data_IF_418317492937
#
_entry.id   IF_418317492937
#
_cell.length_a   1.000
_cell.length_b   1.000
_cell.length_c   1.000
_cell.angle_alpha   90.00
_cell.angle_beta   90.00
_cell.angle_gamma   90.00
#
_symmetry.space_group_name_H-M   'P 1'
#
loop_
_entity.id
_entity.type
_entity.pdbx_description
1 polymer ?
#
# COMPACT_ATOMS: atom_id res chain seq x y z
N UNK A 1 2.77 -11.74 -29.68
CA UNK A 1 2.21 -12.60 -28.23
C UNK A 1 2.84 -13.72 -28.61
N UNK A 2 3.75 -13.96 -28.27
CA UNK A 2 4.71 -15.70 -27.81
C UNK A 2 4.09 -16.04 -26.60
N UNK A 3 4.49 -17.11 -26.31
CA UNK A 3 4.39 -17.93 -25.01
C UNK A 3 4.79 -17.36 -24.16
N UNK A 4 5.97 -16.79 -24.42
CA UNK A 4 7.23 -16.03 -23.54
C UNK A 4 6.01 -14.38 -22.61
N UNK A 5 5.52 -14.19 -23.96
CA UNK A 5 5.37 -12.76 -23.84
C UNK A 5 3.72 -12.89 -23.21
N UNK A 6 2.99 -14.10 -23.20
CA UNK A 6 2.11 -14.45 -21.94
C UNK A 6 2.16 -14.99 -21.17
N UNK A 7 3.27 -15.98 -20.25
CA UNK A 7 3.28 -16.38 -19.18
C UNK A 7 3.99 -14.93 -18.95
N UNK A 8 4.90 -13.93 -19.11
CA UNK A 8 5.22 -12.93 -18.54
C UNK A 8 4.00 -12.34 -18.11
N UNK A 9 3.04 -11.86 -18.84
CA UNK A 9 2.09 -11.56 -18.67
C UNK A 9 1.08 -12.08 -17.09
N UNK A 10 1.31 -13.43 -17.41
CA UNK A 10 0.18 -13.93 -16.32
C UNK A 10 1.17 -14.26 -15.03
N UNK A 11 2.19 -14.10 -14.95
CA UNK A 11 3.78 -13.40 -14.12
C UNK A 11 3.21 -12.20 -13.10
N UNK A 12 3.29 -11.41 -13.95
CA UNK A 12 3.15 -10.35 -13.95
C UNK A 12 2.10 -9.70 -13.29
N UNK A 13 0.82 -9.90 -13.63
CA UNK A 13 -0.35 -9.46 -13.24
C UNK A 13 -0.90 -10.45 -11.69
N UNK A 14 -0.55 -11.48 -11.29
CA UNK A 14 -0.60 -12.35 -10.49
C UNK A 14 0.42 -13.21 -9.31
N UNK A 15 1.33 -12.27 -9.50
CA UNK A 15 2.38 -12.25 -8.58
C UNK A 15 2.54 -13.69 -8.07
N UNK A 16 2.47 -15.18 -8.41
CA UNK A 16 2.24 -16.15 -8.16
C UNK A 16 3.22 -17.01 -9.18
N UNK A 17 4.31 -18.32 -8.47
CA UNK A 17 5.25 -18.89 -8.90
C UNK A 17 4.12 -19.69 -9.93
N UNK A 18 2.74 -20.05 -10.02
CA UNK A 18 1.64 -21.21 -10.61
C UNK A 18 1.07 -19.49 -11.26
N UNK A 19 1.20 -19.15 -12.49
CA UNK A 19 0.01 -18.14 -13.13
C UNK A 19 -1.30 -18.96 -13.05
N UNK A 20 -2.48 -17.85 -12.21
CA UNK A 20 -4.00 -18.24 -12.74
C UNK A 20 -4.27 -18.88 -14.15
N UNK A 21 -5.11 -19.58 -13.71
CA UNK A 21 -5.77 -20.25 -15.21
C UNK A 21 -6.58 -18.92 -15.87
N UNK A 22 -7.28 -19.20 -16.89
CA UNK A 22 -7.75 -18.78 -17.44
C UNK A 22 -8.98 -17.94 -16.96
N UNK A 23 -9.69 -18.72 -16.66
CA UNK A 23 -11.26 -18.55 -15.72
C UNK A 23 -11.05 -17.39 -14.79
N UNK A 24 -10.07 -17.71 -13.81
CA UNK A 24 -9.76 -16.91 -12.81
C UNK A 24 -8.99 -15.43 -13.74
N UNK A 25 -8.23 -15.29 -14.77
CA UNK A 25 -7.94 -14.03 -15.15
C UNK A 25 -9.46 -13.65 -16.36
N UNK A 26 -10.06 -14.04 -16.56
CA UNK A 26 -11.78 -13.64 -17.67
C UNK A 26 -12.25 -12.84 -16.48
N UNK A 27 -12.68 -13.87 -15.18
CA UNK A 27 -13.57 -13.52 -14.00
C UNK A 27 -12.78 -12.09 -13.70
N UNK A 28 -11.66 -11.80 -12.68
CA UNK A 28 -11.27 -10.89 -12.36
C UNK A 28 -11.33 -9.44 -13.98
N UNK A 29 -10.74 -9.67 -14.81
CA UNK A 29 -10.91 -8.45 -15.87
C UNK A 29 -12.48 -8.44 -16.21
N UNK A 30 -13.39 -9.17 -15.99
CA UNK A 30 -14.71 -8.84 -16.69
C UNK A 30 -15.93 -8.65 -15.65
N UNK A 31 -15.29 -8.68 -14.05
CA UNK A 31 -16.16 -8.41 -13.00
C UNK A 31 -16.45 -6.85 -12.69
N UNK A 32 -17.79 -6.67 -12.46
CA UNK A 32 -18.06 -5.77 -12.05
C UNK A 32 -19.06 -5.88 -10.54
N UNK A 33 -18.14 -5.17 -9.38
CA UNK A 33 -18.44 -5.29 -8.37
C UNK A 33 -19.13 -6.58 -7.86
N UNK A 34 -17.64 -7.61 -8.22
CA UNK A 34 -17.61 -9.27 -7.74
C UNK A 34 -19.01 -9.84 -8.72
N UNK A 35 -19.40 -9.62 -9.79
CA UNK A 35 -20.32 -9.87 -10.28
C UNK A 35 -20.02 -9.78 -12.31
N UNK A 36 -20.24 -10.56 -12.50
CA UNK A 36 -20.28 -10.83 -14.80
C UNK A 36 -21.36 -10.13 -14.73
N UNK A 37 -21.65 -8.88 -14.82
CA UNK A 37 -23.05 -8.16 -15.36
C UNK A 37 -23.26 -8.59 -16.89
N UNK A 38 -22.64 -8.96 -17.85
CA UNK A 38 -22.57 -8.89 -19.33
C UNK A 38 -22.92 -10.30 -19.35
N UNK A 39 -24.24 -10.35 -19.92
CA UNK A 39 -24.23 -11.87 -20.49
C UNK A 39 -23.20 -12.85 -21.36
N UNK A 40 -23.04 -12.17 -22.06
CA UNK A 40 -22.28 -12.45 -23.18
C UNK A 40 -20.67 -13.27 -22.41
N UNK A 41 -19.89 -12.01 -21.04
CA UNK A 41 -19.24 -12.37 -20.64
C UNK A 41 -19.41 -13.71 -19.75
N UNK A 42 -20.20 -13.71 -19.01
CA UNK A 42 -21.09 -15.09 -18.00
C UNK A 42 -21.18 -15.92 -19.10
N UNK A 43 -21.40 -16.04 -20.25
CA UNK A 43 -21.61 -16.74 -21.09
C UNK A 43 -20.13 -17.79 -21.73
N UNK A 44 -19.23 -16.61 -22.23
CA UNK A 44 -17.71 -16.99 -21.87
C UNK A 44 -17.37 -17.82 -21.14
N UNK A 45 -17.40 -17.06 -19.75
CA UNK A 45 -16.48 -17.60 -18.47
C UNK A 45 -17.47 -19.30 -17.83
N UNK A 46 -18.32 -19.27 -18.25
CA UNK A 46 -18.81 -20.52 -17.76
C UNK A 46 -18.02 -21.71 -19.26
N UNK A 47 -17.96 -21.31 -20.48
CA UNK A 47 -17.24 -22.21 -20.97
C UNK A 47 -15.62 -22.49 -21.35
N UNK A 48 -15.57 -21.15 -20.56
CA UNK A 48 -13.82 -21.39 -20.04
C UNK A 48 -13.52 -22.24 -18.81
N UNK A 49 -14.34 -21.91 -17.87
CA UNK A 49 -14.43 -22.49 -16.83
C UNK A 49 -14.58 -24.38 -17.11
N UNK A 50 -15.71 -24.37 -17.54
CA UNK A 50 -15.93 -26.17 -18.08
C UNK A 50 -14.52 -26.48 -18.46
N UNK A 51 -13.83 -25.89 -20.04
CA UNK A 51 -12.89 -26.16 -20.42
C UNK A 51 -11.25 -26.19 -19.40
N UNK A 52 -11.68 -25.64 -18.59
CA UNK A 52 -10.41 -25.44 -17.57
C UNK A 52 -10.42 -27.02 -16.70
N UNK A 53 -11.97 -27.23 -16.40
CA UNK A 53 -12.11 -28.38 -15.89
C UNK A 53 -12.04 -29.67 -16.06
N UNK A 54 -12.12 -29.54 -16.95
CA UNK A 54 -12.21 -30.64 -18.14
C UNK A 54 -10.79 -31.19 -18.17
N UNK A 55 -10.24 -29.92 -19.01
CA UNK A 55 -8.99 -30.41 -19.18
C UNK A 55 -7.61 -29.54 -18.36
N UNK A 56 -7.34 -30.29 -17.31
CA UNK A 56 -6.70 -28.73 -16.47
C UNK A 56 -5.15 -28.78 -16.83
N UNK A 57 -4.84 -29.45 -17.77
CA UNK A 57 -3.44 -29.74 -18.50
C UNK A 57 -3.41 -28.64 -19.42
N UNK A 58 -4.44 -27.81 -20.19
CA UNK A 58 -4.35 -27.15 -20.77
C UNK A 58 -3.62 -26.15 -20.32
N UNK A 59 -2.98 -25.17 -21.59
CA UNK A 59 -2.30 -23.75 -21.23
C UNK A 59 -3.19 -23.07 -21.50
N UNK A 60 -2.86 -22.04 -20.93
CA UNK A 60 -4.07 -20.82 -21.08
C UNK A 60 -4.10 -20.43 -22.54
N UNK A 61 -3.56 -19.86 -23.36
CA UNK A 61 -3.38 -19.73 -24.77
C UNK A 61 -4.28 -20.75 -25.31
N UNK A 62 -4.09 -21.83 -25.28
CA UNK A 62 -5.24 -23.47 -25.59
C UNK A 62 -6.32 -22.71 -25.43
N UNK A 63 -6.80 -22.62 -23.73
CA UNK A 63 -8.21 -22.53 -23.40
C UNK A 63 -8.61 -21.22 -24.35
N UNK A 64 -8.09 -19.72 -24.35
CA UNK A 64 -8.46 -18.95 -25.11
C UNK A 64 -9.00 -18.90 -26.88
N UNK A 65 -7.91 -19.81 -27.45
CA UNK A 65 -7.58 -20.24 -28.91
C UNK A 65 -9.56 -21.02 -28.68
N UNK A 66 -9.93 -21.82 -28.01
CA UNK A 66 -11.15 -22.94 -28.26
C UNK A 66 -12.22 -22.15 -27.95
N UNK A 67 -12.41 -21.16 -26.87
CA UNK A 67 -13.10 -20.39 -26.18
C UNK A 67 -13.40 -19.04 -27.12
N UNK A 68 -12.46 -18.58 -27.71
CA UNK A 68 -12.87 -17.36 -28.93
C UNK A 68 -12.08 -17.12 -30.44
N UNK A 69 -11.69 -18.26 -30.42
CA UNK A 69 -11.06 -18.97 -31.65
C UNK A 69 -9.75 -18.68 -31.63
N UNK A 70 -9.08 -19.00 -32.83
CA UNK A 70 -7.71 -18.70 -33.32
C UNK A 70 -7.58 -16.90 -32.87
N UNK A 71 -6.18 -16.66 -32.36
CA UNK A 71 -5.71 -15.73 -31.50
C UNK A 71 -4.86 -15.24 -32.86
N UNK A 72 -4.43 -14.44 -32.96
CA UNK A 72 -3.25 -13.58 -33.63
C UNK A 72 -2.45 -12.67 -33.04
N UNK A 73 -1.33 -12.95 -33.50
CA UNK A 73 0.36 -12.16 -32.24
C UNK A 73 0.33 -10.46 -32.00
N UNK A 74 -0.46 -10.42 -32.65
CA UNK A 74 -0.65 -8.72 -32.36
C UNK A 74 -2.24 -8.30 -31.11
N UNK A 75 -3.10 -9.16 -31.39
CA UNK A 75 -4.45 -8.85 -30.51
C UNK A 75 -5.19 -10.27 -29.96
N UNK A 76 -4.70 -10.01 -28.79
CA UNK A 76 -5.53 -11.44 -27.70
C UNK A 76 -7.25 -11.12 -27.14
N UNK A 77 -7.83 -11.60 -27.22
CA UNK A 77 -9.32 -11.43 -26.87
C UNK A 77 -9.27 -12.03 -25.22
N UNK A 78 -10.02 -11.65 -24.34
CA UNK A 78 -10.37 -12.34 -23.88
C UNK A 78 -9.43 -11.78 -22.54
N UNK A 79 -9.06 -10.57 -22.78
CA UNK A 79 -9.01 -9.67 -21.34
C UNK A 79 -9.69 -8.55 -21.56
N UNK A 80 -10.13 -8.26 -20.28
CA UNK A 80 -11.26 -6.93 -20.13
C UNK A 80 -11.03 -5.98 -20.91
N UNK A 81 -11.55 -5.28 -21.54
CA UNK A 81 -11.48 -3.74 -22.66
C UNK A 81 -10.87 -3.03 -21.97
N UNK A 82 -8.95 -3.05 -22.65
CA UNK A 82 -8.60 -2.19 -22.61
C UNK A 82 -7.21 -1.76 -22.10
N UNK A 83 -6.09 -2.76 -21.39
CA UNK A 83 -5.11 -2.59 -21.53
C UNK A 83 -4.00 -3.11 -22.82
N UNK A 84 -3.60 -2.03 -22.80
CA UNK A 84 -2.65 -1.45 -24.33
C UNK A 84 -1.45 -2.50 -24.08
N UNK A 85 -0.76 -2.67 -25.07
CA UNK A 85 0.84 -3.01 -24.91
C UNK A 85 1.58 -1.71 -24.31
N UNK A 86 1.06 -0.66 -24.52
CA UNK A 86 1.63 0.54 -23.93
C UNK A 86 1.42 0.56 -22.29
N UNK A 87 0.41 0.48 -22.18
CA UNK A 87 0.01 0.11 -20.25
C UNK A 87 0.72 -1.17 -19.47
N UNK A 88 0.41 -1.88 -20.48
CA UNK A 88 1.93 -2.58 -19.97
C UNK A 88 3.08 -2.76 -19.78
N UNK A 89 3.97 -2.18 -20.99
CA UNK A 89 5.24 -1.70 -20.96
C UNK A 89 5.80 -0.75 -19.73
N UNK A 90 4.67 -0.15 -18.87
CA UNK A 90 5.21 0.71 -17.90
C UNK A 90 5.87 1.96 -18.73
N UNK A 91 5.70 3.03 -17.73
CA UNK A 91 6.11 4.30 -18.34
C UNK A 91 7.75 4.66 -17.28
N UNK A 92 8.65 3.72 -17.95
CA UNK A 92 10.17 3.56 -17.73
C UNK A 92 10.96 3.45 -16.71
N UNK A 93 9.93 3.34 -15.89
CA UNK A 93 10.89 2.83 -14.32
C UNK A 93 10.46 1.21 -14.36
N UNK A 94 12.06 0.85 -13.73
CA UNK A 94 12.15 -0.67 -14.33
C UNK A 94 11.84 -1.36 -13.12
N UNK A 95 10.72 -2.22 -13.03
CA UNK A 95 10.61 -2.96 -11.80
C UNK A 95 11.70 -3.01 -10.33
N UNK A 96 13.05 -2.85 -10.68
CA UNK A 96 14.06 -2.67 -9.66
C UNK A 96 14.02 -1.57 -8.96
N UNK A 97 14.02 -0.04 -9.91
CA UNK A 97 13.80 1.59 -9.20
C UNK A 97 12.45 1.42 -8.59
N UNK A 98 11.14 0.59 -8.87
CA UNK A 98 9.96 0.67 -7.95
C UNK A 98 10.80 0.37 -6.73
N UNK A 99 11.04 -1.33 -7.05
CA UNK A 99 11.74 -1.63 -5.32
C UNK A 99 12.94 -0.84 -4.71
N UNK A 100 13.67 -0.61 -5.12
CA UNK A 100 14.87 0.40 -4.51
C UNK A 100 13.88 1.09 -3.43
N UNK A 101 12.69 2.18 -4.52
CA UNK A 101 12.48 3.29 -3.60
C UNK A 101 11.38 3.20 -2.88
N UNK A 102 10.57 1.87 -3.40
CA UNK A 102 9.56 1.67 -1.75
C UNK A 102 10.73 0.53 -0.91
N UNK A 103 11.42 0.34 -0.98
CA UNK A 103 13.01 0.35 0.52
C UNK A 103 13.06 0.75 0.92
N UNK A 104 13.91 1.98 0.38
CA UNK A 104 13.98 3.40 0.86
C UNK A 104 13.12 4.35 1.45
N UNK A 105 12.21 4.04 1.22
CA UNK A 105 10.57 4.69 1.93
C UNK A 105 10.48 3.74 3.56
N UNK A 106 10.72 2.69 3.27
CA UNK A 106 10.45 1.90 4.36
C UNK A 106 11.68 2.20 5.25
N UNK A 107 12.56 2.03 5.00
CA UNK A 107 13.88 2.88 6.11
C UNK A 107 13.48 4.28 6.75
N UNK A 108 13.09 5.50 5.52
CA UNK A 108 12.84 6.48 6.05
C UNK A 108 11.69 6.44 7.06
N UNK A 109 10.20 5.77 6.92
CA UNK A 109 9.72 5.67 7.93
C UNK A 109 9.96 4.47 8.83
N UNK A 110 10.82 3.66 9.13
CA UNK A 110 11.76 3.34 10.09
C UNK A 110 12.21 4.20 11.08
N UNK A 111 13.08 5.31 10.02
CA UNK A 111 13.76 6.12 10.77
C UNK A 111 13.08 7.40 11.03
N UNK A 112 12.20 7.88 10.99
CA UNK A 112 10.88 8.84 11.32
C UNK A 112 10.26 8.20 12.59
N UNK A 113 9.86 7.26 12.86
CA UNK A 113 9.40 6.80 13.96
C UNK A 113 10.27 6.33 15.42
N UNK A 114 11.51 6.27 14.90
CA UNK A 114 12.56 5.91 16.03
C UNK A 114 12.38 7.39 16.77
N UNK A 115 12.76 8.61 15.62
CA UNK A 115 13.05 10.01 16.09
C UNK A 115 11.61 10.52 16.80
N UNK A 116 10.24 10.11 16.39
CA UNK A 116 8.92 10.26 17.10
C UNK A 116 9.32 9.79 18.32
N UNK A 117 9.58 8.78 17.98
CA UNK A 117 9.66 8.27 19.98
C UNK A 117 10.39 8.79 20.79
N UNK A 118 11.71 9.27 20.16
CA UNK A 118 12.81 10.09 21.32
C UNK A 118 12.34 11.67 21.45
N UNK A 119 12.07 12.16 20.57
CA UNK A 119 10.69 13.48 20.21
C UNK A 119 10.03 13.52 21.59
N UNK A 120 9.24 12.08 21.38
CA UNK A 120 8.23 12.64 22.79
C UNK A 120 8.26 12.11 23.68
N UNK A 121 9.67 11.05 24.13
CA UNK A 121 10.43 11.43 25.57
C UNK A 121 11.27 12.62 25.88
N UNK A 122 11.54 13.18 25.06
CA UNK A 122 11.92 14.58 25.49
C UNK A 122 11.18 15.85 26.18
N UNK A 123 10.29 15.62 25.42
CA UNK A 123 8.97 16.41 25.57
C UNK A 123 8.27 16.29 26.89
N UNK A 124 7.79 14.81 27.00
CA UNK A 124 7.71 14.21 28.89
C UNK A 124 8.32 14.49 30.05
N UNK A 125 10.01 14.95 29.56
CA UNK A 125 11.28 15.03 30.60
C UNK A 125 10.76 16.45 30.95
N UNK A 126 10.58 17.37 29.69
CA UNK A 126 10.52 18.92 29.54
C UNK A 126 9.41 19.35 30.70
N UNK A 127 8.26 18.75 30.60
CA UNK A 127 6.87 18.79 31.12
C UNK A 127 6.79 18.68 32.41
N UNK A 128 7.96 17.79 32.95
CA UNK A 128 8.14 17.20 34.06
C UNK A 128 8.91 18.31 34.93
N UNK A 129 9.90 18.95 34.06
CA UNK A 129 10.93 20.02 34.79
C UNK A 129 9.87 21.46 34.78
N UNK A 130 9.18 21.46 34.04
CA UNK A 130 8.51 22.99 34.06
C UNK A 130 7.33 22.68 35.19
N UNK A 131 6.95 21.36 35.66
CA UNK A 131 5.79 21.32 37.06
C UNK A 131 6.94 21.77 38.27
N UNK A 132 8.10 21.12 37.99
CA UNK A 132 8.95 21.37 39.34
C UNK A 132 9.26 22.59 39.34
N UNK A 133 9.34 23.45 38.51
CA UNK A 133 10.26 24.98 38.06
C UNK A 133 8.98 25.60 38.68
N UNK A 134 7.62 25.45 38.62
CA UNK A 134 5.87 25.90 39.01
C UNK A 134 5.88 25.57 40.69
N UNK A 135 6.55 24.43 40.74
CA UNK A 135 6.32 24.15 42.54
C UNK A 135 7.14 24.90 42.95
N UNK A 136 8.28 25.07 42.58
CA UNK A 136 9.51 26.18 42.97
C UNK A 136 9.22 27.32 43.42
N UNK A 137 8.77 27.78 42.31
CA UNK A 137 8.02 29.93 42.34
C UNK A 137 7.12 29.39 43.41
N UNK A 138 6.62 28.80 43.89
CA UNK A 138 5.20 28.94 44.33
C UNK A 138 5.54 28.63 45.88
N UNK A 139 6.42 28.20 46.01
CA UNK A 139 7.08 27.77 47.31
C UNK A 139 7.72 29.15 47.81
N UNK A 140 8.60 29.77 46.72
CA UNK A 140 9.34 31.18 46.59
C UNK A 140 8.21 32.14 47.06
N UNK A 141 7.09 32.51 46.31
CA UNK A 141 6.06 33.41 46.66
C UNK A 141 5.44 33.11 48.19
N UNK A 142 5.39 32.03 48.40
CA UNK A 142 4.54 31.84 49.39
C UNK A 142 6.02 31.95 51.05
N UNK A 143 7.16 32.11 50.82
CA UNK A 143 8.23 32.83 51.86
C UNK A 143 8.53 34.21 51.54
N UNK A 144 7.83 35.17 50.34
CA UNK A 144 8.26 36.30 50.78
C UNK A 144 6.97 36.93 51.17
N UNK A 145 5.17 36.35 50.55
CA UNK A 145 4.31 36.41 51.35
C UNK A 145 4.27 36.19 52.76
N UNK A 146 4.77 35.82 53.80
CA UNK A 146 4.81 35.74 54.88
C UNK A 146 6.19 36.50 55.71
N UNK A 147 6.85 37.17 55.03
CA UNK A 147 7.87 38.05 55.76
C UNK A 147 7.29 39.48 56.19
N UNK A 148 6.90 38.98 57.56
CA UNK A 148 6.18 40.40 58.44
C UNK A 148 7.20 41.84 58.06
N UNK A 149 6.63 43.08 57.28
CA UNK A 149 6.80 43.93 57.62
C UNK A 149 7.92 44.61 58.52
N UNK A 150 9.01 44.39 58.79
CA UNK A 150 9.92 45.12 59.63
C UNK A 150 10.13 46.81 59.67
N UNK A 151 8.98 48.05 59.60
CA UNK A 151 9.43 49.02 59.49
C UNK A 151 10.62 49.35 60.77
N UNK A 152 11.59 49.67 60.12
CA UNK A 152 12.89 50.55 61.31
C UNK A 152 11.91 52.03 61.85
N UNK A 153 11.72 51.59 63.02
CA UNK A 153 11.46 52.42 64.32
C UNK A 153 12.83 53.48 64.66
N UNK A 154 12.17 54.44 63.40
CA UNK A 154 13.86 55.65 63.65
C UNK A 154 13.37 56.56 65.00
N UNK A 155 14.14 55.94 66.03
CA UNK A 155 14.35 56.92 67.14
C UNK A 155 15.32 58.03 66.91
N UNK A 156 14.93 59.68 66.99
CA UNK A 156 15.45 60.81 66.95
C UNK A 156 14.65 61.67 67.83
N UNK A 157 15.72 61.62 68.82
CA UNK A 157 15.37 62.65 70.06
C UNK A 157 14.19 63.21 70.80
#
# INVERSE_FOLDING_TARGET
VDKSDWEWLVKEHFLNDNPPNMATIFFETHKKHDMLVEPEASKKYAGIQELVQSEPSLTNIKVVERCFGPQNKSHVIGLGGGITTKELKGGSSSKAAILAELNATRKEKESLQTELNATKKAKESLEIRMDNIDSKYENIISLLVDQPSSAPSSSQQ
#
